data_IF_761007545892
#
_entry.id   IF_761007545892
#
_cell.length_a   1.000
_cell.length_b   1.000
_cell.length_c   1.000
_cell.angle_alpha   90.00
_cell.angle_beta   90.00
_cell.angle_gamma   90.00
#
_symmetry.space_group_name_H-M   'P 1'
#
loop_
_entity.id
_entity.type
_entity.pdbx_description
1 polymer ?
#
# COMPACT_ATOMS: atom_id res chain seq x y z
N UNK A 1 -5.55 8.95 -10.80
CA UNK A 1 -5.59 7.89 -9.96
C UNK A 1 -3.77 7.90 -9.57
N UNK A 2 -2.82 7.88 -10.08
CA UNK A 2 -1.57 7.91 -9.22
C UNK A 2 -1.20 8.67 -8.18
N UNK A 3 -1.35 9.49 -7.99
CA UNK A 3 -1.32 10.44 -6.80
C UNK A 3 -2.09 9.93 -5.13
N UNK A 4 -3.16 9.31 -5.62
CA UNK A 4 -3.98 8.32 -4.76
C UNK A 4 -2.87 7.28 -4.14
N UNK A 5 -2.07 6.82 -4.69
CA UNK A 5 -0.80 5.90 -3.77
C UNK A 5 0.23 6.64 -3.02
N UNK A 6 -0.56 7.77 -2.31
CA UNK A 6 0.80 8.26 -1.66
C UNK A 6 -0.03 8.38 0.04
N UNK A 7 0.74 7.76 0.94
CA UNK A 7 0.11 7.95 2.34
C UNK A 7 -0.55 9.15 2.84
N UNK A 8 -0.20 10.10 2.32
CA UNK A 8 -0.89 10.98 2.79
C UNK A 8 -2.60 10.89 2.14
N UNK A 9 -2.58 10.79 0.63
CA UNK A 9 -3.77 10.21 -0.21
C UNK A 9 -4.50 9.14 0.15
N UNK A 10 -3.78 8.29 0.37
CA UNK A 10 -4.32 7.07 0.71
C UNK A 10 -5.58 7.26 2.60
N UNK A 11 -5.36 8.05 3.13
CA UNK A 11 -6.55 8.80 4.42
C UNK A 11 -7.88 8.91 3.56
N UNK A 12 -7.91 9.43 2.33
CA UNK A 12 -9.23 9.98 2.25
C UNK A 12 -9.85 8.80 1.20
N UNK A 13 -9.59 7.78 1.15
CA UNK A 13 -10.26 6.65 0.31
C UNK A 13 -9.69 5.12 0.88
N UNK A 14 -9.04 5.03 1.99
CA UNK A 14 -8.64 3.30 2.67
C UNK A 14 -9.03 3.41 4.01
N UNK A 15 -10.12 3.04 4.11
CA UNK A 15 -11.16 3.15 5.35
C UNK A 15 -9.99 2.71 6.48
N UNK A 16 -9.92 3.42 7.67
CA UNK A 16 -8.90 2.75 8.89
C UNK A 16 -7.03 3.00 8.25
N UNK A 17 -6.93 3.85 7.45
CA UNK A 17 -5.41 4.29 7.14
C UNK A 17 -5.11 5.10 8.16
N UNK A 18 -4.38 4.79 8.62
CA UNK A 18 -3.68 6.25 10.19
C UNK A 18 -1.83 5.59 10.04
N UNK A 19 -1.44 6.86 9.60
CA UNK A 19 -0.33 7.08 9.15
C UNK A 19 0.66 8.16 9.72
N UNK A 20 1.96 8.08 10.86
CA UNK A 20 2.98 9.17 11.37
C UNK A 20 3.57 9.28 10.09
N UNK A 21 3.94 10.64 9.32
CA UNK A 21 4.91 10.87 8.34
C UNK A 21 6.30 11.11 9.28
N UNK A 22 7.47 10.67 8.98
CA UNK A 22 8.81 10.56 9.44
C UNK A 22 9.63 11.82 8.78
N UNK A 23 9.63 11.70 7.29
CA UNK A 23 10.24 12.83 6.13
C UNK A 23 9.63 12.78 4.84
N UNK A 24 8.95 14.03 4.92
CA UNK A 24 8.79 14.57 3.83
C UNK A 24 8.73 15.96 3.45
N UNK A 25 8.95 16.35 2.22
CA UNK A 25 9.74 17.59 1.76
C UNK A 25 8.66 18.16 0.40
N UNK A 26 8.25 17.38 -0.04
CA UNK A 26 7.11 18.12 -1.11
C UNK A 26 5.32 18.31 -0.38
N UNK A 27 5.41 17.42 0.19
CA UNK A 27 4.05 17.29 0.54
C UNK A 27 3.03 16.25 0.25
N UNK A 28 3.76 15.86 -0.68
CA UNK A 28 3.28 14.10 -1.68
C UNK A 28 4.09 13.15 -1.84
N UNK A 29 4.00 12.15 -2.07
CA UNK A 29 4.48 10.76 -2.33
C UNK A 29 5.48 11.11 -3.36
N UNK A 30 6.68 11.23 -2.73
CA UNK A 30 7.88 11.38 -3.58
C UNK A 30 9.40 10.85 -2.65
N UNK A 31 10.31 10.32 -4.27
CA UNK A 31 11.94 9.38 -3.85
C UNK A 31 12.16 9.93 -2.53
N UNK A 32 12.21 8.66 -1.66
CA UNK A 32 12.74 8.61 -0.34
C UNK A 32 11.99 9.44 0.81
N UNK A 33 10.79 9.60 0.66
CA UNK A 33 9.79 9.58 1.68
C UNK A 33 10.27 8.52 2.59
N UNK A 34 9.72 9.00 3.81
CA UNK A 34 9.65 8.04 4.63
C UNK A 34 8.40 8.40 6.03
N UNK A 35 7.84 6.68 6.11
CA UNK A 35 6.23 7.39 6.87
C UNK A 35 5.99 5.43 8.17
N UNK A 36 5.32 6.17 8.76
CA UNK A 36 5.05 5.09 9.49
C UNK A 36 3.59 4.50 9.27
N UNK A 37 3.40 3.02 9.45
CA UNK A 37 1.68 2.72 9.60
C UNK A 37 1.87 2.21 10.84
N UNK A 38 0.90 2.15 11.58
CA UNK A 38 0.26 1.62 13.11
C UNK A 38 -1.16 0.69 13.06
N UNK A 39 -1.00 -0.35 13.43
CA UNK A 39 -2.32 -1.30 13.44
C UNK A 39 -2.69 -1.50 14.87
N UNK A 40 -3.50 -1.66 15.10
CA UNK A 40 -3.85 -1.86 16.69
C UNK A 40 -3.35 -3.22 17.43
N UNK A 41 -2.20 -3.73 18.35
CA UNK A 41 -1.63 -4.58 18.93
C UNK A 41 -1.18 -5.00 18.08
N UNK A 42 -0.20 -4.32 16.63
CA UNK A 42 0.85 -4.87 16.27
C UNK A 42 1.98 -3.88 15.67
N UNK A 43 3.36 -4.77 15.65
CA UNK A 43 4.25 -3.43 15.65
C UNK A 43 4.29 -2.51 14.46
N UNK A 44 4.95 -1.42 14.55
CA UNK A 44 4.95 -0.16 14.16
C UNK A 44 5.80 -0.93 12.60
N UNK A 45 5.25 -0.21 11.54
CA UNK A 45 5.90 -0.87 10.02
C UNK A 45 6.60 0.45 9.26
N UNK A 46 7.70 0.74 9.53
CA UNK A 46 8.21 1.57 8.41
C UNK A 46 8.25 1.54 7.38
N UNK A 47 7.76 2.55 6.30
CA UNK A 47 7.73 2.40 5.14
C UNK A 47 8.98 3.50 4.69
N UNK A 48 9.48 3.23 3.20
CA UNK A 48 10.30 3.83 2.60
C UNK A 48 10.05 3.94 0.94
N UNK A 49 9.60 5.15 0.27
CA UNK A 49 9.47 5.06 -0.90
C UNK A 49 10.20 5.00 -1.57
N UNK A 50 10.73 3.95 -2.19
CA UNK A 50 12.22 3.93 -3.36
C UNK A 50 12.14 4.30 -4.60
N UNK A 51 11.26 4.53 -4.89
CA UNK A 51 10.70 4.85 -6.34
C UNK A 51 9.61 6.24 -6.38
N UNK A 52 9.47 6.86 -7.10
CA UNK A 52 8.54 7.53 -7.29
C UNK A 52 8.31 8.60 -8.56
N UNK A 53 7.91 7.79 -10.12
CA UNK A 53 7.81 8.70 -11.15
C UNK A 53 6.65 8.44 -11.67
N UNK A 54 6.22 9.90 -11.79
CA UNK A 54 5.14 10.11 -12.42
C UNK A 54 4.90 9.72 -14.32
N UNK A 55 5.86 9.83 -14.42
CA UNK A 55 6.02 9.76 -15.70
C UNK A 55 6.08 8.19 -16.46
N UNK A 56 6.46 7.81 -15.39
CA UNK A 56 6.42 5.84 -15.86
C UNK A 56 5.18 5.78 -15.12
N UNK A 57 4.61 6.43 -14.57
CA UNK A 57 3.47 6.36 -13.56
C UNK A 57 3.81 4.58 -12.71
N UNK A 58 4.93 4.58 -11.94
CA UNK A 58 5.77 3.96 -11.02
C UNK A 58 5.72 4.56 -9.73
N UNK A 59 5.09 3.37 -8.86
CA UNK A 59 5.77 3.76 -7.24
C UNK A 59 6.18 2.16 -6.50
N UNK A 60 7.43 2.42 -6.05
CA UNK A 60 7.82 1.71 -4.69
C UNK A 60 7.78 1.70 -4.04
N UNK A 61 7.62 0.69 -3.20
CA UNK A 61 8.21 1.08 -1.24
C UNK A 61 8.69 -0.31 -1.15
N UNK A 62 9.63 0.15 0.08
CA UNK A 62 9.73 -0.97 0.75
C UNK A 62 9.59 -0.80 2.49
N UNK A 63 8.86 -1.47 2.87
CA UNK A 63 8.29 -1.71 4.44
C UNK A 63 9.35 -2.67 5.31
N UNK A 64 8.80 -2.07 6.34
CA UNK A 64 9.58 -3.07 7.64
C UNK A 64 9.11 -2.77 8.69
N UNK A 65 8.81 -4.36 9.09
CA UNK A 65 8.20 -4.45 10.88
C UNK A 65 9.16 -5.03 11.28
N UNK A 66 9.59 -4.58 12.45
CA UNK A 66 10.36 -4.75 13.28
C UNK A 66 10.57 -6.46 13.54
N UNK A 67 12.02 -7.24 13.46
CA UNK A 67 11.63 -8.85 13.75
C UNK A 67 10.68 -9.78 12.94
N UNK A 68 9.90 -9.07 12.23
CA UNK A 68 9.18 -9.66 11.09
C UNK A 68 9.36 -10.03 9.62
N UNK A 69 9.07 -8.96 9.25
CA UNK A 69 9.42 -9.24 7.27
C UNK A 69 10.00 -7.28 6.84
N UNK A 70 10.58 -7.67 6.12
CA UNK A 70 10.83 -6.38 4.81
C UNK A 70 9.96 -7.11 3.35
N UNK A 71 9.36 -6.16 3.39
CA UNK A 71 8.56 -6.11 2.00
C UNK A 71 8.65 -5.31 1.11
N UNK A 72 8.88 -5.30 -0.11
CA UNK A 72 9.30 -4.35 -1.46
C UNK A 72 7.71 -4.85 -2.01
N UNK A 73 7.08 -3.85 -2.16
CA UNK A 73 5.94 -3.10 -3.39
C UNK A 73 6.14 -2.23 -4.29
N UNK A 74 5.81 -2.94 -5.31
CA UNK A 74 5.62 -2.04 -6.77
C UNK A 74 4.83 -1.84 -7.35
N UNK A 75 3.94 -0.61 -7.64
CA UNK A 75 3.11 -0.61 -8.14
C UNK A 75 3.05 0.45 -9.70
N UNK A 76 2.33 -0.21 -10.65
CA UNK A 76 2.18 0.26 -12.43
C UNK A 76 1.31 0.31 -12.41
N UNK A 77 1.03 1.41 -13.32
CA UNK A 77 -0.05 1.63 -13.97
C UNK A 77 -0.52 1.45 -15.33
N UNK A 78 -1.04 0.98 -15.85
CA UNK A 78 -0.67 0.51 -17.09
C UNK A 78 -1.87 0.77 -17.84
N UNK A 79 -2.14 1.89 -19.10
CA UNK A 79 -2.97 1.61 -20.01
C UNK A 79 -3.63 0.55 -21.04
N UNK A 80 -4.70 0.26 -20.63
CA UNK A 80 -5.20 -0.64 -21.55
C UNK A 80 -5.64 -0.09 -22.78
N UNK A 81 -6.03 -0.84 -24.17
CA UNK A 81 -5.97 -0.17 -25.35
C UNK A 81 -7.50 0.44 -25.02
N UNK A 82 -8.74 0.44 -24.21
CA UNK A 82 -9.65 1.35 -24.08
C UNK A 82 -9.55 1.84 -22.65
N UNK A 83 -10.35 3.29 -22.59
CA UNK A 83 -9.86 4.31 -21.28
C UNK A 83 -9.61 3.45 -19.62
N UNK A 84 -9.49 2.37 -19.62
CA UNK A 84 -9.28 1.53 -18.45
C UNK A 84 -7.72 1.68 -17.70
N UNK A 85 -7.57 2.14 -16.78
CA UNK A 85 -6.41 2.00 -16.35
C UNK A 85 -6.47 0.45 -15.58
N UNK A 86 -5.17 -0.62 -16.03
CA UNK A 86 -4.56 -1.47 -15.15
C UNK A 86 -3.62 -1.44 -14.00
N UNK A 87 -3.99 -1.50 -12.90
CA UNK A 87 -2.87 -1.79 -11.62
C UNK A 87 -2.46 -2.75 -12.21
N UNK A 88 -1.18 -3.09 -12.24
CA UNK A 88 -0.17 -3.74 -11.48
C UNK A 88 0.76 -3.70 -10.14
N UNK A 89 0.15 -4.91 -9.48
CA UNK A 89 0.96 -4.74 -8.00
C UNK A 89 1.63 -6.09 -7.98
N UNK A 90 2.89 -6.01 -7.59
CA UNK A 90 3.73 -7.07 -6.67
C UNK A 90 4.28 -6.90 -5.11
N UNK A 91 4.65 -7.88 -4.51
CA UNK A 91 4.74 -8.12 -3.32
C UNK A 91 5.91 -9.04 -3.36
N UNK A 92 6.96 -8.81 -2.36
CA UNK A 92 7.90 -9.19 -2.59
C UNK A 92 8.88 -9.76 -0.88
N UNK A 93 7.96 -10.23 -0.70
CA UNK A 93 8.19 -10.49 1.37
C UNK A 93 9.43 -11.22 1.61
N UNK A 94 10.13 -10.93 2.46
CA UNK A 94 11.43 -11.59 2.99
C UNK A 94 11.00 -11.76 4.43
N UNK A 95 10.59 -12.75 5.17
CA UNK A 95 10.28 -13.26 6.54
C UNK A 95 11.89 -13.43 7.21
N UNK A 96 11.86 -12.75 8.38
CA UNK A 96 12.82 -12.41 8.91
C UNK A 96 12.37 -13.37 10.46
N UNK A 97 10.89 -13.95 10.98
CA UNK A 97 11.16 -15.03 12.20
C UNK A 97 10.30 -16.35 11.45
N UNK A 98 9.86 -17.31 12.64
CA UNK A 98 9.67 -18.25 12.57
C UNK A 98 7.94 -18.22 12.94
N UNK A 99 7.40 -17.26 13.44
CA UNK A 99 5.93 -17.18 14.01
C UNK A 99 5.51 -16.57 12.38
N UNK A 100 6.12 -15.64 11.88
CA UNK A 100 5.66 -15.03 10.37
C UNK A 100 5.66 -16.10 9.21
N UNK A 101 6.24 -16.96 9.22
CA UNK A 101 6.82 -17.88 8.33
C UNK A 101 5.74 -18.59 8.39
N UNK A 102 5.44 -19.30 9.75
CA UNK A 102 4.39 -19.83 9.94
C UNK A 102 2.87 -19.16 9.40
N UNK A 103 2.83 -18.26 9.48
CA UNK A 103 1.62 -17.34 9.41
C UNK A 103 1.54 -17.18 7.59
N UNK A 104 3.10 -16.90 6.92
CA UNK A 104 3.23 -16.88 5.64
C UNK A 104 2.28 -18.19 5.08
N UNK A 105 2.86 -19.14 5.19
CA UNK A 105 2.52 -20.60 4.78
C UNK A 105 1.08 -21.17 5.33
N UNK A 106 0.27 -20.55 5.72
CA UNK A 106 -1.04 -21.10 6.34
C UNK A 106 -2.41 -20.12 6.15
N UNK A 107 -1.62 -19.03 6.30
CA UNK A 107 -2.84 -17.65 6.22
C UNK A 107 -2.77 -17.06 5.52
N UNK A 108 -1.44 -16.53 5.33
CA UNK A 108 -1.21 -14.90 4.48
C UNK A 108 -1.80 -15.20 2.83
N UNK A 109 -2.04 -16.09 2.20
CA UNK A 109 -2.48 -16.42 0.68
C UNK A 109 -3.91 -15.64 0.75
N UNK A 110 -4.77 -16.54 1.56
CA UNK A 110 -6.45 -15.90 2.12
C UNK A 110 -6.33 -14.28 2.34
N UNK A 111 -5.71 -13.83 3.67
CA UNK A 111 -5.56 -12.60 4.26
C UNK A 111 -5.04 -11.66 2.95
N UNK A 112 -4.03 -12.04 1.97
CA UNK A 112 -3.49 -10.73 1.01
C UNK A 112 -4.54 -10.82 0.14
N UNK A 113 -5.29 -11.94 -0.19
CA UNK A 113 -6.38 -11.81 -1.88
C UNK A 113 -7.28 -11.47 -1.26
N UNK A 114 -8.27 -11.31 -0.03
CA UNK A 114 -9.26 -10.65 0.60
C UNK A 114 -8.65 -8.99 0.85
N UNK A 115 -7.29 -8.64 1.12
CA UNK A 115 -6.97 -7.57 1.87
C UNK A 115 -6.96 -6.62 0.32
N UNK A 116 -6.07 -7.59 -0.73
CA UNK A 116 -5.99 -6.78 -2.34
C UNK A 116 -7.69 -6.80 -2.95
N UNK A 117 -8.69 -7.71 -2.86
CA UNK A 117 -9.93 -7.45 -3.41
C UNK A 117 -10.60 -6.43 -2.79
N UNK A 118 -10.31 -5.82 -1.95
CA UNK A 118 -10.67 -4.60 -0.39
C UNK A 118 -10.14 -3.71 -1.30
N UNK A 119 -8.54 -3.65 -1.25
CA UNK A 119 -7.87 -2.33 -1.80
C UNK A 119 -8.71 -1.96 -2.97
N UNK A 120 -8.53 -2.29 -3.89
CA UNK A 120 -9.23 -2.52 -5.84
C UNK A 120 -10.83 -2.02 -5.05
N UNK A 121 -11.73 -2.63 -4.66
CA UNK A 121 -12.87 -1.88 -3.96
C UNK A 121 -12.95 -0.58 -3.99
N UNK A 122 -11.76 -0.40 -2.71
CA UNK A 122 -12.37 0.74 -1.78
C UNK A 122 -11.80 2.18 -2.78
N UNK A 123 -10.68 2.00 -3.73
CA UNK A 123 -9.64 2.41 -4.89
C UNK A 123 -10.75 3.26 -6.48
N UNK A 124 -11.72 2.11 -5.91
CA UNK A 124 -12.41 2.12 -7.20
C UNK A 124 -13.68 2.97 -7.01
N UNK A 125 -14.65 2.83 -5.82
CA UNK A 125 -15.82 3.06 -5.17
C UNK A 125 -15.17 4.85 -5.09
N UNK A 126 -14.07 5.12 -4.72
CA UNK A 126 -13.65 6.10 -4.61
C UNK A 126 -12.81 7.31 -5.76
N UNK A 127 -12.79 6.85 -6.52
CA UNK A 127 -12.55 7.03 -8.18
C UNK A 127 -13.67 7.58 -8.75
N UNK A 128 -15.18 6.74 -8.70
CA UNK A 128 -16.54 7.02 -9.14
C UNK A 128 -16.90 7.86 -8.40
N UNK A 129 -16.96 7.82 -7.42
CA UNK A 129 -17.82 8.65 -6.42
C UNK A 129 -17.01 9.75 -5.28
N UNK A 130 -15.76 10.08 -5.46
CA UNK A 130 -15.27 11.11 -4.63
C UNK A 130 -15.29 10.84 -2.94
N UNK A 131 -16.15 9.69 -2.50
CA UNK A 131 -16.33 9.01 -1.26
C UNK A 131 -15.86 7.63 -0.99
N UNK A 132 -15.17 8.04 0.58
CA UNK A 132 -14.48 6.91 0.77
C UNK A 132 -15.66 5.38 0.95
N UNK A 133 -15.02 4.37 0.68
CA UNK A 133 -16.16 2.91 1.17
C UNK A 133 -16.19 2.57 2.78
N UNK A 134 -16.93 2.26 3.40
CA UNK A 134 -17.09 1.69 4.35
C UNK A 134 -17.87 0.67 4.70
N UNK A 135 -16.52 -0.44 5.11
CA UNK A 135 -17.24 -1.76 5.18
C UNK A 135 -19.12 -1.59 5.91
N UNK A 136 -19.68 -2.26 5.69
CA UNK A 136 -20.73 -2.43 6.59
C UNK A 136 -20.48 -3.24 7.78
N UNK A 137 -20.76 -3.17 8.87
CA UNK A 137 -20.59 -3.64 10.38
C UNK A 137 -21.15 -4.95 10.48
#
# INVERSE_FOLDING_TARGET
MFPLFCPVREKDWLHRWAYRMIFLKSGFAEKDCVFATLHQGAEETIWFVTKYKLEELIIEFVRHTLDQEVVKISIHLIENKGENIITNISYQDTVLNKERETYMNKEFKNDFAESMIWWGKAINYYLRSGKMLIPNK
#
